data_IF_512084125855
#
_entry.id   IF_512084125855
#
_cell.length_a   1.000
_cell.length_b   1.000
_cell.length_c   1.000
_cell.angle_alpha   90.00
_cell.angle_beta   90.00
_cell.angle_gamma   90.00
#
_symmetry.space_group_name_H-M   'P 1'
#
loop_
_entity.id
_entity.type
_entity.pdbx_description
1 polymer ?
#
# COMPACT_ATOMS: atom_id res chain seq x y z
N UNK A 1 -3.42 16.81 5.37
CA UNK A 1 -3.44 15.06 5.11
C UNK A 1 -5.03 14.81 4.63
N UNK A 2 -5.72 14.62 4.01
CA UNK A 2 -6.88 14.26 3.50
C UNK A 2 -6.81 12.64 3.93
N UNK A 3 -7.84 12.32 4.95
CA UNK A 3 -7.49 10.93 5.26
C UNK A 3 -8.24 10.50 3.81
N UNK A 4 -8.56 9.42 3.35
CA UNK A 4 -9.42 9.28 2.13
C UNK A 4 -10.60 8.73 2.80
N UNK A 5 -11.88 8.77 2.09
CA UNK A 5 -13.09 7.97 2.21
C UNK A 5 -12.91 7.01 2.49
N UNK A 6 -14.05 6.63 3.83
CA UNK A 6 -14.74 5.28 4.23
C UNK A 6 -14.37 3.72 3.12
N UNK A 7 -15.42 4.21 1.86
CA UNK A 7 -15.61 3.21 1.03
C UNK A 7 -14.65 3.49 -0.16
N UNK A 8 -13.34 4.00 -0.21
CA UNK A 8 -11.89 3.65 -1.03
C UNK A 8 -11.15 2.82 0.10
N UNK A 9 -10.95 3.30 1.54
CA UNK A 9 -10.51 2.28 2.36
C UNK A 9 -10.96 1.19 2.67
N UNK A 10 -11.94 0.73 2.56
CA UNK A 10 -12.47 -0.24 2.50
C UNK A 10 -12.50 -1.70 1.31
N UNK A 11 -12.60 -0.37 0.41
CA UNK A 11 -12.00 -1.35 -1.01
C UNK A 11 -11.04 -1.76 -1.13
N UNK A 12 -9.69 -0.48 -0.38
CA UNK A 12 -8.54 -1.26 -0.96
C UNK A 12 -7.92 -2.30 0.38
N UNK A 13 -8.88 -2.07 1.66
CA UNK A 13 -8.57 -3.47 2.11
C UNK A 13 -9.45 -4.84 1.57
N UNK A 14 -10.17 -4.84 0.78
CA UNK A 14 -10.67 -5.80 -0.03
C UNK A 14 -9.58 -6.10 -1.01
N UNK A 15 -9.06 -5.54 -2.11
CA UNK A 15 -7.81 -5.66 -2.78
C UNK A 15 -6.72 -6.19 -2.28
N UNK A 16 -6.49 -5.70 -0.77
CA UNK A 16 -5.26 -6.35 -0.22
C UNK A 16 -4.73 -7.12 0.68
N UNK A 17 -5.91 -8.21 0.16
CA UNK A 17 -6.14 -9.23 1.49
C UNK A 17 -4.69 -10.19 1.15
N UNK A 18 -4.68 -11.01 0.18
CA UNK A 18 -4.16 -11.56 -1.02
C UNK A 18 -2.29 -11.05 -0.51
N UNK A 19 -1.74 -11.21 0.36
CA UNK A 19 -0.45 -11.05 0.44
C UNK A 19 0.91 -11.21 -0.14
N UNK A 20 0.46 -12.73 -0.84
CA UNK A 20 0.76 -13.08 -2.70
C UNK A 20 1.08 -12.36 -3.90
N UNK A 21 -0.17 -11.63 -3.64
CA UNK A 21 -0.38 -10.85 -5.01
C UNK A 21 0.31 -9.34 -4.60
N UNK A 22 1.06 -8.91 -6.13
CA UNK A 22 1.68 -7.39 -6.54
C UNK A 22 0.46 -6.72 -6.17
N UNK A 23 0.50 -5.60 -5.69
CA UNK A 23 -0.90 -4.60 -5.99
C UNK A 23 -0.32 -3.58 -7.20
N UNK A 24 -1.50 -3.19 -7.99
CA UNK A 24 -1.62 -2.91 -8.89
C UNK A 24 -1.90 -1.28 -9.16
N UNK A 25 -1.35 -0.72 -9.92
CA UNK A 25 -1.90 1.05 -9.85
C UNK A 25 -2.47 1.54 -8.64
N UNK A 26 -0.65 2.10 -7.63
CA UNK A 26 -0.62 2.21 -6.84
C UNK A 26 -0.56 4.07 -7.20
N UNK A 27 -1.55 4.39 -5.93
CA UNK A 27 -1.33 6.18 -5.71
C UNK A 27 -0.86 5.82 -4.44
N UNK A 28 -0.03 7.20 -3.77
CA UNK A 28 0.61 7.65 -2.46
C UNK A 28 -0.31 7.08 -1.27
N UNK A 29 -1.66 8.15 -1.45
CA UNK A 29 -2.66 7.27 -0.60
C UNK A 29 -2.55 5.92 -0.14
N UNK A 30 -2.66 5.61 -1.61
CA UNK A 30 -2.86 3.87 -1.39
C UNK A 30 -1.71 2.79 -0.62
N UNK A 31 -0.77 3.33 -1.46
CA UNK A 31 0.57 3.02 -0.86
C UNK A 31 0.82 3.03 0.83
N UNK A 32 0.70 4.27 1.35
CA UNK A 32 0.85 4.40 2.87
C UNK A 32 0.00 3.90 3.57
N UNK A 33 -1.66 3.34 2.91
CA UNK A 33 -2.67 2.89 3.22
C UNK A 33 -1.74 1.40 3.53
N UNK A 34 -1.42 0.47 2.67
CA UNK A 34 -0.86 -0.91 2.45
C UNK A 34 -0.10 -0.88 3.34
N UNK A 35 1.20 0.13 3.49
CA UNK A 35 2.11 -0.11 4.30
C UNK A 35 2.03 0.03 6.11
N UNK A 36 0.95 0.57 6.12
CA UNK A 36 0.23 0.64 7.52
C UNK A 36 -0.43 -0.66 8.15
N UNK A 37 -1.66 -1.42 7.20
CA UNK A 37 -2.03 -2.76 7.28
C UNK A 37 -1.22 -3.41 7.69
N UNK A 38 -0.08 -3.33 6.72
CA UNK A 38 0.86 -4.78 6.43
C UNK A 38 1.95 -5.02 7.10
N UNK A 39 2.39 -3.65 7.87
CA UNK A 39 4.16 -3.52 8.46
C UNK A 39 3.80 -4.89 9.47
N UNK A 40 2.99 -5.95 9.72
CA UNK A 40 3.56 -6.99 10.73
C UNK A 40 3.56 -7.94 10.14
N UNK A 41 4.01 -7.72 8.31
CA UNK A 41 4.36 -8.95 7.89
C UNK A 41 5.63 -9.01 7.65
N UNK A 42 6.08 -7.89 7.30
CA UNK A 42 7.30 -7.60 6.83
C UNK A 42 8.15 -8.24 5.20
N UNK A 43 9.08 -8.53 5.54
CA UNK A 43 9.59 -9.03 4.02
C UNK A 43 8.83 -10.57 3.12
N UNK A 44 8.18 -10.58 3.61
CA UNK A 44 7.33 -11.44 3.20
C UNK A 44 5.80 -11.53 2.75
N UNK A 45 5.79 -10.26 2.56
CA UNK A 45 4.63 -9.44 2.04
C UNK A 45 4.66 -8.98 0.62
N UNK A 46 4.02 -9.42 -0.48
CA UNK A 46 4.35 -8.33 -1.61
C UNK A 46 3.57 -7.00 -1.53
N UNK A 47 2.43 -7.11 -0.95
CA UNK A 47 1.56 -6.00 -0.51
C UNK A 47 2.43 -4.82 -0.12
N UNK A 48 3.11 -5.38 1.00
CA UNK A 48 3.73 -4.20 1.78
C UNK A 48 4.96 -4.04 0.98
N UNK A 49 6.02 -4.96 0.50
CA UNK A 49 7.52 -4.82 -0.09
C UNK A 49 6.88 -4.06 -1.39
N UNK A 50 5.66 -3.75 -2.19
CA UNK A 50 5.50 -2.86 -3.63
C UNK A 50 5.14 -1.58 -3.10
N UNK A 51 4.63 -1.59 -2.13
CA UNK A 51 3.77 -0.14 -1.67
C UNK A 51 5.25 0.64 -0.64
N UNK A 52 5.77 -0.28 0.10
CA UNK A 52 7.18 0.87 0.13
C UNK A 52 8.36 1.04 -0.84
N UNK A 53 8.52 0.37 -2.09
CA UNK A 53 9.55 0.47 -3.14
C UNK A 53 8.79 1.28 -3.77
N UNK A 54 7.66 1.64 -4.25
CA UNK A 54 6.42 3.09 -4.74
C UNK A 54 6.80 4.10 -3.89
N UNK A 55 6.97 3.82 -2.16
CA UNK A 55 7.00 5.36 -1.61
C UNK A 55 8.76 5.71 -1.89
N UNK A 56 9.31 4.31 -1.73
CA UNK A 56 10.57 4.89 -1.76
C UNK A 56 11.38 5.55 -2.96
N UNK A 57 10.97 5.58 -4.15
CA UNK A 57 11.03 5.49 -5.24
C UNK A 57 10.79 7.12 -5.51
N UNK A 58 9.53 8.20 -5.00
CA UNK A 58 9.26 9.10 -5.23
C UNK A 58 9.83 10.08 -4.01
N UNK A 59 10.50 9.57 -3.17
CA UNK A 59 11.23 10.00 -2.31
C UNK A 59 12.69 10.69 -2.95
N UNK A 60 12.96 9.74 -3.99
CA UNK A 60 14.44 10.21 -4.38
C UNK A 60 13.98 10.56 -5.92
N UNK A 61 12.83 10.89 -5.94
CA UNK A 61 12.38 12.09 -7.11
C UNK A 61 12.01 13.47 -7.40
N UNK A 62 12.76 14.04 -5.68
CA UNK A 62 11.91 14.94 -4.92
C UNK A 62 13.23 15.71 -4.48
#
# INVERSE_FOLDING_TARGET
MHAPPSDVRDRWLMDSRDCAHEPADLTYDRARFILAVHAGHGGSCRQYLAAAAYCFRRTGER
#
